data_IF_234118274113
#
_entry.id   IF_234118274113
#
_cell.length_a   1.000
_cell.length_b   1.000
_cell.length_c   1.000
_cell.angle_alpha   90.00
_cell.angle_beta   90.00
_cell.angle_gamma   90.00
#
_symmetry.space_group_name_H-M   'P 1'
#
loop_
_entity.id
_entity.type
_entity.pdbx_description
1 polymer ?
#
# COMPACT_ATOMS: atom_id res chain seq x y z
N UNK A 1 -29.91 -5.65 0.17
CA UNK A 1 -28.83 -6.16 -0.40
C UNK A 1 -27.79 -5.03 0.28
N UNK A 2 -27.29 -5.41 1.22
CA UNK A 2 -26.32 -4.36 2.26
C UNK A 2 -25.23 -4.23 1.28
N UNK A 3 -24.86 -2.73 1.21
CA UNK A 3 -23.63 -2.84 0.26
C UNK A 3 -22.57 -2.99 1.05
N UNK A 4 -21.72 -3.99 0.58
CA UNK A 4 -20.45 -4.29 1.63
C UNK A 4 -19.31 -2.87 1.40
N UNK A 5 -19.98 -2.53 2.81
CA UNK A 5 -19.15 -0.96 3.03
C UNK A 5 -18.08 -2.15 3.79
N UNK A 6 -17.12 -2.72 3.95
CA UNK A 6 -16.00 -3.07 4.48
C UNK A 6 -14.63 -2.80 3.72
N UNK A 7 -14.06 -1.92 4.51
CA UNK A 7 -12.30 -1.55 3.60
C UNK A 7 -12.33 -2.32 3.64
N UNK A 8 -11.33 -2.90 2.28
CA UNK A 8 -10.12 -3.60 1.94
C UNK A 8 -9.19 -2.81 1.56
N UNK A 9 -7.83 -3.67 2.40
CA UNK A 9 -6.78 -2.89 2.58
C UNK A 9 -5.58 -4.22 1.58
N UNK A 10 -4.78 -3.72 1.11
CA UNK A 10 -3.96 -3.88 0.70
C UNK A 10 -2.52 -3.80 1.33
N UNK A 11 -1.43 -4.69 2.10
CA UNK A 11 0.11 -3.95 2.47
C UNK A 11 0.79 -4.78 1.64
N UNK A 12 1.56 -4.13 0.90
CA UNK A 12 2.75 -3.94 0.33
C UNK A 12 4.32 -4.28 0.69
N UNK A 13 4.59 -5.14 1.60
CA UNK A 13 5.88 -4.90 1.70
C UNK A 13 6.74 -6.28 1.60
N UNK A 14 8.24 -6.81 1.44
CA UNK A 14 8.94 -7.49 1.70
C UNK A 14 9.37 -8.00 2.62
N UNK A 15 9.55 -7.45 3.68
CA UNK A 15 9.44 -7.36 5.15
C UNK A 15 8.45 -8.13 5.96
N UNK A 16 8.49 -9.34 6.34
CA UNK A 16 7.27 -10.15 6.69
C UNK A 16 7.16 -9.41 8.03
N UNK A 17 8.05 -9.34 8.90
CA UNK A 17 7.94 -8.83 10.11
C UNK A 17 6.76 -7.54 10.28
N UNK A 18 7.24 -6.47 9.32
CA UNK A 18 6.28 -5.43 9.11
C UNK A 18 4.95 -5.76 8.62
N UNK A 19 5.20 -6.77 7.35
CA UNK A 19 3.61 -7.49 6.73
C UNK A 19 3.11 -7.53 8.05
N UNK A 20 3.37 -8.38 9.24
CA UNK A 20 2.75 -9.12 10.13
C UNK A 20 2.46 -8.24 10.65
N UNK A 21 3.19 -7.23 11.33
CA UNK A 21 2.78 -5.92 12.38
C UNK A 21 1.42 -5.04 12.25
N UNK A 22 1.60 -4.99 10.79
CA UNK A 22 0.48 -3.81 10.24
C UNK A 22 -0.60 -4.81 10.03
N UNK A 23 -0.66 -6.07 9.42
CA UNK A 23 -1.86 -6.74 9.58
C UNK A 23 -2.72 -6.80 10.86
N UNK A 24 -1.89 -7.56 12.29
CA UNK A 24 -2.20 -7.31 13.33
C UNK A 24 -2.73 -6.18 13.75
N UNK A 25 -1.91 -4.61 13.62
CA UNK A 25 -2.65 -3.24 13.95
C UNK A 25 -3.38 -3.30 13.34
N UNK A 26 -4.10 -3.44 12.03
CA UNK A 26 -5.25 -2.90 11.06
C UNK A 26 -6.06 -3.81 11.74
N UNK A 27 -6.26 -4.90 11.75
CA UNK A 27 -7.28 -6.22 12.19
C UNK A 27 -7.81 -5.76 13.86
N UNK A 28 -6.80 -5.39 14.36
CA UNK A 28 -6.89 -4.61 16.30
C UNK A 28 -7.84 -3.78 15.95
N UNK A 29 -7.69 -3.16 14.90
CA UNK A 29 -8.62 -1.77 14.54
C UNK A 29 -9.81 -1.94 14.03
N UNK A 30 -10.54 -2.65 13.61
CA UNK A 30 -11.79 -3.31 13.51
C UNK A 30 -11.50 -3.31 11.59
N UNK A 31 -10.09 -3.48 11.38
CA UNK A 31 -10.52 -4.13 9.43
C UNK A 31 -10.07 -5.27 9.44
N UNK A 32 -11.29 -5.90 8.64
CA UNK A 32 -11.33 -7.18 8.46
C UNK A 32 -10.76 -7.78 7.35
N UNK A 33 -10.61 -7.37 6.23
CA UNK A 33 -10.57 -7.54 5.07
C UNK A 33 -9.03 -6.80 4.57
N UNK A 34 -7.97 -7.83 4.84
CA UNK A 34 -6.38 -7.44 4.35
C UNK A 34 -6.04 -8.32 3.57
N UNK A 35 -5.68 -7.89 2.51
CA UNK A 35 -4.43 -8.92 1.53
C UNK A 35 -2.86 -8.15 2.28
N UNK A 36 -2.36 -9.37 1.73
CA UNK A 36 -0.78 -8.96 1.85
C UNK A 36 -0.42 -9.69 0.41
N UNK A 37 0.86 -8.43 0.14
CA UNK A 37 1.92 -8.71 -0.89
C UNK A 37 3.28 -8.37 -1.05
N UNK A 38 4.15 -9.53 -1.35
CA UNK A 38 6.20 -9.64 -0.82
C UNK A 38 6.57 -8.97 -2.27
N UNK A 39 6.21 -8.12 -2.89
CA UNK A 39 6.34 -7.74 -4.32
C UNK A 39 5.53 -6.47 -5.17
N UNK A 40 6.54 -5.89 -6.23
CA UNK A 40 5.51 -5.07 -6.94
C UNK A 40 4.70 -6.12 -7.84
N UNK A 41 4.96 -6.95 -8.24
CA UNK A 41 4.15 -7.83 -9.56
C UNK A 41 2.93 -8.18 -8.70
N UNK A 42 3.13 -9.14 -7.40
CA UNK A 42 2.13 -9.84 -6.39
C UNK A 42 1.26 -8.33 -6.02
N UNK A 43 1.34 -7.24 -5.43
CA UNK A 43 0.63 -6.10 -5.48
C UNK A 43 -0.58 -5.40 -7.07
N UNK A 44 0.26 -5.41 -7.71
CA UNK A 44 -0.22 -4.86 -9.43
C UNK A 44 -1.16 -6.02 -9.57
N UNK A 45 -1.21 -7.33 -9.46
CA UNK A 45 -2.12 -8.24 -9.98
C UNK A 45 -3.54 -8.49 -8.91
N UNK A 46 -2.89 -7.96 -7.91
CA UNK A 46 -3.71 -7.82 -6.71
C UNK A 46 -4.85 -6.96 -6.91
N UNK A 47 -4.26 -5.70 -7.42
CA UNK A 47 -5.10 -4.16 -7.64
C UNK A 47 -5.75 -4.52 -8.83
N UNK A 48 -5.45 -5.09 -9.52
CA UNK A 48 -6.24 -5.17 -10.89
C UNK A 48 -7.43 -6.33 -10.97
N UNK A 49 -7.34 -7.11 -10.13
CA UNK A 49 -8.31 -7.95 -9.54
C UNK A 49 -9.36 -8.09 -8.71
N UNK A 50 -8.79 -6.98 -7.82
CA UNK A 50 -9.76 -6.36 -6.33
C UNK A 50 -9.49 -5.21 -6.33
N UNK A 51 -10.81 -4.58 -6.22
CA UNK A 51 -11.12 -3.09 -5.48
C UNK A 51 -10.15 -2.62 -4.27
N UNK A 52 -9.45 -1.93 -3.77
CA UNK A 52 -8.93 -1.68 -2.66
C UNK A 52 -9.20 -0.50 -2.30
N UNK A 53 -9.58 -0.30 -1.24
CA UNK A 53 -9.86 1.53 -0.58
C UNK A 53 -8.55 2.22 -0.23
N UNK A 54 -7.48 1.14 0.38
CA UNK A 54 -6.09 1.64 0.66
C UNK A 54 -5.18 1.02 0.30
N UNK A 55 -3.98 1.45 0.33
CA UNK A 55 -3.00 0.45 -0.18
C UNK A 55 -1.72 0.93 0.73
N UNK A 56 -0.90 0.24 1.55
CA UNK A 56 -0.11 0.52 2.46
C UNK A 56 0.97 -0.16 1.50
N UNK A 57 2.23 0.66 0.81
CA UNK A 57 2.94 0.35 -0.06
C UNK A 57 4.54 0.75 0.03
N UNK A 58 5.10 -0.32 0.38
CA UNK A 58 7.05 0.30 0.75
C UNK A 58 7.33 0.69 -0.65
N UNK A 59 8.23 1.62 -0.65
CA UNK A 59 8.96 2.52 -1.45
C UNK A 59 10.04 1.15 -1.79
N UNK A 60 11.04 0.60 -1.29
CA UNK A 60 12.02 -0.16 -1.80
C UNK A 60 12.03 -2.09 -1.90
N UNK A 61 10.80 -2.11 -2.67
CA UNK A 61 10.57 -3.85 -2.91
C UNK A 61 11.61 -4.38 -3.65
N UNK A 62 12.14 -5.42 -3.58
CA UNK A 62 12.46 -6.72 -4.16
C UNK A 62 12.89 -6.19 -5.90
N UNK A 63 12.35 -6.05 -6.46
CA UNK A 63 11.76 -6.11 -8.05
C UNK A 63 11.21 -4.78 -8.92
N UNK A 64 10.91 -4.10 -7.88
CA UNK A 64 10.48 -2.72 -8.81
C UNK A 64 10.98 -1.74 -7.32
N UNK A 65 10.74 0.12 -7.70
CA UNK A 65 10.62 1.04 -6.73
C UNK A 65 8.91 1.35 -6.84
N UNK A 66 9.01 1.39 -5.32
CA UNK A 66 7.26 1.32 -4.98
C UNK A 66 6.54 3.29 -5.14
N UNK A 67 7.53 3.75 -5.91
CA UNK A 67 6.69 5.01 -6.68
C UNK A 67 6.40 4.81 -7.85
N UNK A 68 6.97 3.97 -8.73
CA UNK A 68 6.02 3.25 -10.20
C UNK A 68 5.11 2.10 -9.56
N UNK A 69 5.03 1.62 -8.79
CA UNK A 69 3.71 1.05 -8.22
C UNK A 69 2.71 1.90 -8.10
N UNK A 70 2.98 2.88 -7.17
CA UNK A 70 1.90 3.97 -7.03
C UNK A 70 1.33 4.56 -8.15
N UNK A 71 2.25 5.00 -9.09
CA UNK A 71 1.10 5.18 -10.23
C UNK A 71 0.86 4.30 -11.11
N UNK A 72 1.06 2.75 -11.30
CA UNK A 72 0.32 2.61 -11.91
C UNK A 72 -0.86 1.95 -11.13
N UNK A 73 -1.55 2.04 -9.61
CA UNK A 73 -2.34 1.38 -9.07
C UNK A 73 -2.90 2.80 -8.91
N UNK A 74 -2.48 3.86 -9.53
CA UNK A 74 -3.45 5.11 -9.23
C UNK A 74 -3.96 5.06 -11.05
N UNK A 75 -3.08 4.80 -12.02
CA UNK A 75 -3.72 4.71 -13.61
C UNK A 75 -4.88 3.40 -13.47
N UNK A 76 -4.64 2.33 -12.56
CA UNK A 76 -5.74 1.17 -12.63
C UNK A 76 -7.14 1.65 -11.87
N UNK A 77 -7.37 2.61 -10.58
CA UNK A 77 -7.89 3.27 -10.00
C UNK A 77 -7.30 4.21 -9.30
N UNK A 78 -7.48 5.79 -9.73
CA UNK A 78 -7.38 6.80 -9.00
C UNK A 78 -7.98 6.85 -7.48
N UNK A 79 -9.15 6.09 -7.84
CA UNK A 79 -9.94 6.08 -6.00
C UNK A 79 -9.37 5.31 -5.10
N UNK A 80 -8.32 4.75 -5.32
CA UNK A 80 -7.47 3.75 -4.20
C UNK A 80 -6.81 4.81 -3.60
N UNK A 81 -6.92 4.94 -2.06
CA UNK A 81 -5.93 5.76 -1.77
C UNK A 81 -4.54 5.14 -0.89
N UNK A 82 -3.74 5.62 -1.70
CA UNK A 82 -1.69 4.80 -1.05
C UNK A 82 -1.34 5.97 -0.77
N UNK A 83 -0.88 5.13 0.55
CA UNK A 83 0.42 5.15 1.80
C UNK A 83 1.24 4.96 1.85
N UNK A 84 2.45 5.86 1.00
CA UNK A 84 3.88 5.14 0.89
C UNK A 84 4.18 5.08 2.69
N UNK A 85 5.24 4.11 2.72
CA UNK A 85 5.59 3.07 3.84
C UNK A 85 7.38 3.83 3.40
N UNK A 86 8.31 3.77 4.09
CA UNK A 86 10.08 3.44 3.84
C UNK A 86 10.61 3.38 5.11
N UNK A 87 11.79 2.76 5.95
CA UNK A 87 12.60 3.02 6.32
C UNK A 87 13.53 3.62 6.43
N UNK A 88 13.98 4.03 4.87
CA UNK A 88 14.93 5.15 4.14
C UNK A 88 14.00 6.53 3.94
N UNK A 89 14.13 7.42 4.40
CA UNK A 89 13.10 8.60 4.12
C UNK A 89 14.12 9.52 3.27
N UNK A 90 13.65 9.64 2.05
CA UNK A 90 14.43 10.53 0.83
C UNK A 90 13.14 11.73 0.87
N UNK A 91 13.42 12.63 0.81
CA UNK A 91 12.79 14.25 0.22
C UNK A 91 12.22 14.55 -0.62
N UNK A 92 12.90 13.61 -1.73
CA UNK A 92 12.74 13.38 -3.29
C UNK A 92 11.59 12.61 -3.69
N UNK A 93 12.03 11.30 -2.86
CA UNK A 93 10.56 10.68 -3.07
C UNK A 93 9.51 10.71 -2.55
N UNK A 94 9.78 11.05 -1.09
CA UNK A 94 8.31 12.30 -0.24
C UNK A 94 7.70 12.92 -1.38
N UNK A 95 8.10 13.91 -2.14
CA UNK A 95 7.68 14.91 -2.78
C UNK A 95 7.25 14.56 -4.26
N UNK A 96 8.05 13.36 -4.50
CA UNK A 96 7.21 12.79 -5.89
C UNK A 96 6.01 11.97 -5.84
N UNK A 97 6.04 10.82 -4.64
CA UNK A 97 5.32 10.39 -3.95
C UNK A 97 3.84 11.12 -4.12
N UNK A 98 3.79 12.52 -3.33
CA UNK A 98 2.99 13.08 -3.41
C UNK A 98 2.09 13.41 -4.57
N UNK A 99 3.33 14.21 -5.54
CA UNK A 99 2.80 14.48 -6.60
C UNK A 99 1.95 13.66 -7.61
N UNK A 100 2.30 12.47 -7.61
CA UNK A 100 1.95 11.29 -7.92
C UNK A 100 0.67 10.73 -7.54
N UNK A 101 -0.01 11.46 -6.73
CA UNK A 101 -1.28 10.95 -5.74
C UNK A 101 -1.25 10.12 -5.01
N UNK A 102 0.11 10.02 -4.13
CA UNK A 102 0.01 8.99 -3.11
C UNK A 102 -0.83 9.91 -1.66
N UNK A 103 -1.91 9.59 -1.01
CA UNK A 103 -2.54 10.30 0.27
C UNK A 103 -1.51 10.83 1.11
N UNK A 104 -0.89 9.55 1.86
CA UNK A 104 0.07 10.12 2.58
C UNK A 104 1.64 9.22 2.26
N UNK A 105 2.59 10.01 3.11
CA UNK A 105 4.11 9.34 3.43
C UNK A 105 4.51 9.09 4.81
N UNK A 106 4.94 8.07 5.14
CA UNK A 106 5.30 7.38 6.71
C UNK A 106 6.25 7.20 6.66
N UNK A 107 7.27 7.23 7.41
CA UNK A 107 8.45 6.92 7.63
C UNK A 107 7.98 5.78 8.96
N UNK A 108 8.24 4.33 9.00
CA UNK A 108 8.13 3.18 9.33
C UNK A 108 9.09 3.41 10.62
N UNK A 109 8.17 3.03 12.23
CA UNK A 109 8.76 3.09 13.23
C UNK A 109 9.03 1.71 13.59
N UNK A 110 10.60 1.37 13.34
CA UNK A 110 11.57 0.22 13.85
C UNK A 110 12.85 0.87 14.14
#
# INVERSE_FOLDING_TARGET
MAEDTTKRILVCDDDVSVVSFLTLFLKKNGFEKIDVASCAKDALEKVKTTIYNLVLLDIRLPDMEGVLVLQRIKEINSKTDVIMMTGYPEMETARQSLTLGAYDYIVKPF
#
